data_IF_089879457034
#
_entry.id   IF_089879457034
#
_cell.length_a   1.000
_cell.length_b   1.000
_cell.length_c   1.000
_cell.angle_alpha   90.00
_cell.angle_beta   90.00
_cell.angle_gamma   90.00
#
_symmetry.space_group_name_H-M   'P 1'
#
loop_
_entity.id
_entity.type
_entity.pdbx_description
1 polymer ?
#
# COMPACT_ATOMS: atom_id res chain seq x y z
N UNK A 1 -0.99 -18.97 7.48
CA UNK A 1 0.35 -17.80 7.99
C UNK A 1 -1.57 -16.69 8.39
N UNK A 2 -0.89 -16.47 9.74
CA UNK A 2 -2.51 -15.24 9.95
C UNK A 2 -1.28 -13.95 10.43
N UNK A 3 -2.41 -12.56 10.31
CA UNK A 3 -2.35 -11.95 11.22
C UNK A 3 -2.93 -11.54 12.09
N UNK A 4 -2.82 -10.70 13.14
CA UNK A 4 -3.99 -10.70 14.31
C UNK A 4 -3.79 -8.86 14.76
N UNK A 5 -5.45 -8.91 14.81
CA UNK A 5 -5.62 -7.65 15.58
C UNK A 5 -6.52 -7.63 16.97
N UNK A 6 -5.85 -7.54 18.12
CA UNK A 6 -6.71 -8.05 19.18
C UNK A 6 -7.30 -6.57 20.05
N UNK A 7 -8.13 -6.33 19.83
CA UNK A 7 -8.78 -4.97 20.55
C UNK A 7 -9.45 -4.80 21.89
N UNK A 8 -9.40 -3.88 22.93
CA UNK A 8 -10.33 -3.55 23.84
C UNK A 8 -10.06 -2.10 23.53
N UNK A 9 -9.78 -1.52 22.95
CA UNK A 9 -9.76 0.16 22.21
C UNK A 9 -9.34 0.00 20.80
N UNK A 10 -10.36 1.16 20.42
CA UNK A 10 -10.00 0.97 18.47
C UNK A 10 -8.35 0.91 17.92
N UNK A 11 -8.82 0.60 16.81
CA UNK A 11 -7.82 0.57 15.78
C UNK A 11 -8.14 1.31 14.64
N UNK A 12 -7.65 2.22 14.60
CA UNK A 12 -7.74 3.17 13.27
C UNK A 12 -6.81 2.32 12.08
N UNK A 13 -7.07 2.61 11.10
CA UNK A 13 -6.15 2.05 9.58
C UNK A 13 -6.90 2.71 8.53
N UNK A 14 -5.52 3.52 8.56
CA UNK A 14 -5.66 4.31 6.82
C UNK A 14 -5.57 3.60 5.64
N UNK A 15 -5.79 4.28 4.53
CA UNK A 15 -5.90 3.76 3.14
C UNK A 15 -4.85 2.91 2.79
N UNK A 16 -5.11 2.08 1.82
CA UNK A 16 -3.97 1.46 1.48
C UNK A 16 -3.00 0.83 2.36
N UNK A 17 -3.25 0.62 3.63
CA UNK A 17 -2.30 -0.22 4.38
C UNK A 17 -2.23 -1.06 4.12
N UNK A 18 -0.90 -1.99 4.02
CA UNK A 18 -0.69 -3.81 3.97
C UNK A 18 -0.06 -4.12 5.10
N UNK A 19 -1.09 -5.05 6.13
CA UNK A 19 -0.55 -5.76 7.34
C UNK A 19 -0.18 -7.47 6.52
N UNK A 20 1.24 -7.30 6.74
CA UNK A 20 1.40 -8.67 6.07
C UNK A 20 1.41 -9.93 7.69
N UNK A 21 1.65 -11.16 6.92
CA UNK A 21 1.77 -11.82 7.69
C UNK A 21 2.63 -11.99 8.81
N UNK A 22 2.05 -12.27 9.72
CA UNK A 22 2.92 -12.43 11.41
C UNK A 22 3.18 -10.93 12.10
N UNK A 23 2.37 -9.85 11.49
CA UNK A 23 1.50 -8.76 12.03
C UNK A 23 0.66 -9.16 13.28
N UNK A 24 0.95 -8.09 14.35
CA UNK A 24 -0.22 -8.39 15.53
C UNK A 24 -0.39 -6.97 16.21
N UNK A 25 -1.40 -6.84 16.14
CA UNK A 25 -1.48 -4.80 16.36
C UNK A 25 -2.19 -5.15 18.35
N UNK A 26 -1.68 -4.76 19.18
CA UNK A 26 -2.81 -4.95 20.91
C UNK A 26 -3.42 -3.56 21.12
N UNK A 27 -4.41 -3.13 21.81
CA UNK A 27 -4.77 -2.43 22.32
C UNK A 27 -5.01 -2.60 23.54
N UNK A 28 -4.53 -3.34 24.28
CA UNK A 28 -3.76 -3.91 25.48
C UNK A 28 -3.06 -4.63 26.06
N UNK A 29 -2.39 -3.81 27.43
CA UNK A 29 -1.34 -4.84 27.80
C UNK A 29 -1.49 -5.11 29.24
N UNK A 30 -0.54 -5.02 30.19
CA UNK A 30 -1.02 -4.90 31.47
C UNK A 30 -2.21 -5.16 31.83
N UNK A 31 -3.29 -6.18 32.30
CA UNK A 31 -4.53 -6.44 33.00
C UNK A 31 -4.98 -6.78 33.93
N UNK A 32 -3.94 -7.31 34.94
CA UNK A 32 -3.77 -7.76 35.86
C UNK A 32 -4.94 -6.69 37.02
N UNK A 33 -5.00 -7.10 38.19
CA UNK A 33 -5.79 -6.53 38.93
C UNK A 33 -4.77 -5.41 39.36
N UNK A 34 -5.96 -4.03 39.29
CA UNK A 34 -5.12 -2.77 40.07
C UNK A 34 -5.14 -2.67 41.46
N UNK A 35 -6.07 -3.40 42.56
CA UNK A 35 -6.33 -3.49 43.23
C UNK A 35 -5.31 -4.14 44.10
N UNK A 36 -4.17 -5.25 43.16
CA UNK A 36 -3.36 -5.96 43.20
C UNK A 36 -1.57 -5.15 43.37
N UNK A 37 -2.05 -3.42 42.50
CA UNK A 37 -0.72 -2.74 42.33
C UNK A 37 -0.34 -2.50 40.85
N UNK A 38 -1.00 -3.59 40.07
CA UNK A 38 -0.77 -3.75 38.25
C UNK A 38 -1.22 -2.32 37.68
N UNK A 39 -0.25 -2.10 37.24
CA UNK A 39 -1.07 -1.24 36.19
C UNK A 39 -1.78 -2.01 35.16
N UNK A 40 -2.97 -1.08 34.79
CA UNK A 40 -3.69 -1.06 33.94
C UNK A 40 -3.52 -0.82 32.34
N UNK A 41 -3.16 -1.44 31.22
CA UNK A 41 -2.57 -0.65 29.91
C UNK A 41 -3.71 -0.95 29.25
N UNK A 42 -4.13 0.18 28.48
CA UNK A 42 -5.40 -0.32 27.33
C UNK A 42 -5.24 1.50 26.19
N UNK A 43 -4.73 1.27 25.35
CA UNK A 43 -4.95 2.67 24.47
C UNK A 43 -4.83 2.32 23.34
N UNK A 44 -5.36 3.28 22.31
CA UNK A 44 -5.93 3.09 20.78
C UNK A 44 -4.79 2.85 19.95
N UNK A 45 -4.62 2.42 18.69
CA UNK A 45 -3.65 2.18 17.56
C UNK A 45 -3.93 2.94 16.48
N UNK A 46 -3.03 3.79 15.92
CA UNK A 46 -3.18 4.86 14.74
C UNK A 46 -1.93 4.20 13.67
N UNK A 47 -2.76 3.67 12.41
CA UNK A 47 -1.80 3.63 11.56
C UNK A 47 -2.69 4.64 10.33
N UNK A 48 -1.51 5.32 9.74
CA UNK A 48 -1.74 6.29 8.63
C UNK A 48 -1.75 5.43 7.28
N UNK A 49 -1.95 6.21 6.26
CA UNK A 49 -2.21 5.50 4.96
C UNK A 49 -0.80 5.09 4.10
N UNK A 50 -0.74 4.07 3.31
CA UNK A 50 0.02 3.72 2.56
C UNK A 50 1.73 3.35 4.04
N UNK A 51 1.12 3.02 4.84
CA UNK A 51 1.77 1.93 6.02
C UNK A 51 1.76 0.50 5.53
N UNK A 52 3.05 -0.08 5.42
CA UNK A 52 3.39 -1.46 5.21
C UNK A 52 4.09 -2.08 6.88
N UNK A 53 3.65 -2.93 7.24
CA UNK A 53 3.70 -4.09 8.12
C UNK A 53 4.05 -5.52 7.84
N UNK A 54 5.14 -5.74 7.76
CA UNK A 54 5.17 -7.48 7.00
C UNK A 54 5.42 -8.10 7.61
N UNK A 55 5.06 -8.44 9.18
CA UNK A 55 4.93 -9.21 10.50
C UNK A 55 6.03 -8.04 11.60
N UNK A 56 4.85 -6.96 11.95
CA UNK A 56 5.40 -6.46 12.94
C UNK A 56 4.49 -6.37 14.14
N UNK A 57 4.89 -6.46 15.57
CA UNK A 57 4.00 -6.08 16.48
C UNK A 57 3.79 -4.62 17.12
N UNK A 58 2.52 -4.35 17.05
CA UNK A 58 2.63 -3.19 17.65
C UNK A 58 1.93 -2.52 18.71
N UNK A 59 2.65 -1.97 19.87
CA UNK A 59 2.01 -2.03 21.25
C UNK A 59 0.65 -0.81 21.12
N UNK A 60 -0.34 -1.12 22.62
CA UNK A 60 -1.24 0.07 22.44
C UNK A 60 -0.49 1.40 22.89
N UNK A 61 -1.63 2.51 22.14
CA UNK A 61 -1.45 3.98 22.59
C UNK A 61 -0.04 3.78 21.27
N UNK A 62 0.17 3.61 20.63
CA UNK A 62 1.00 3.56 19.28
C UNK A 62 0.60 4.09 17.75
N UNK A 63 1.08 5.52 17.31
CA UNK A 63 0.84 6.15 15.86
C UNK A 63 1.48 5.98 15.20
N UNK A 64 1.61 5.20 13.69
CA UNK A 64 2.73 4.89 12.61
C UNK A 64 1.47 6.27 11.80
N UNK A 65 2.72 7.38 11.54
CA UNK A 65 2.62 8.10 10.89
C UNK A 65 2.29 7.30 9.52
N UNK A 66 1.57 8.36 8.36
CA UNK A 66 1.45 7.65 6.96
C UNK A 66 2.38 7.80 5.94
N UNK A 67 3.08 6.67 5.04
CA UNK A 67 3.80 6.01 3.91
C UNK A 67 5.12 5.41 4.71
N UNK A 68 4.96 5.21 6.36
CA UNK A 68 6.09 4.21 6.92
C UNK A 68 5.87 3.10 6.73
N UNK A 69 7.11 2.46 6.84
CA UNK A 69 7.50 1.06 6.91
C UNK A 69 8.15 0.85 7.85
N UNK A 70 7.59 -0.37 8.30
CA UNK A 70 8.12 -1.36 9.44
C UNK A 70 8.65 -2.75 8.92
N UNK A 71 10.02 -2.47 9.22
CA UNK A 71 10.69 -3.75 8.82
C UNK A 71 10.02 -5.06 9.52
N UNK A 72 9.60 -6.06 9.20
CA UNK A 72 9.77 -7.53 9.77
C UNK A 72 10.40 -7.50 10.66
N UNK A 73 9.57 -8.46 11.52
CA UNK A 73 9.98 -9.24 12.83
C UNK A 73 10.10 -7.83 14.11
N UNK A 74 9.61 -6.67 13.75
CA UNK A 74 9.49 -5.31 14.55
C UNK A 74 9.02 -4.98 15.74
N UNK A 75 9.25 -4.34 16.96
CA UNK A 75 8.44 -4.29 18.13
C UNK A 75 8.36 -2.99 18.19
N UNK A 76 6.90 -2.19 17.77
CA UNK A 76 6.57 -0.94 17.85
C UNK A 76 5.74 -0.73 18.98
N UNK A 77 6.72 0.28 20.31
CA UNK A 77 6.52 0.64 21.23
C UNK A 77 6.30 1.97 21.53
N UNK A 78 6.55 2.91 20.22
CA UNK A 78 6.05 3.80 20.28
C UNK A 78 6.10 4.41 19.33
N UNK A 79 5.30 5.85 18.55
CA UNK A 79 4.70 6.37 17.98
C UNK A 79 6.23 6.50 16.66
N UNK A 80 5.84 6.57 15.42
CA UNK A 80 6.82 6.27 14.13
C UNK A 80 5.94 7.54 13.60
N UNK A 81 7.15 8.62 12.81
CA UNK A 81 7.09 9.99 12.08
C UNK A 81 6.73 9.47 10.98
N UNK A 82 5.64 9.99 10.28
CA UNK A 82 5.63 9.95 8.49
C UNK A 82 6.42 9.44 8.00
N UNK A 83 6.45 9.04 7.01
CA UNK A 83 7.47 8.62 5.82
C UNK A 83 8.48 7.75 6.42
N UNK A 84 8.79 7.42 7.77
CA UNK A 84 9.83 6.30 7.90
C UNK A 84 9.55 5.03 7.53
N UNK A 85 11.63 4.66 7.48
CA UNK A 85 12.17 3.24 7.99
C UNK A 85 12.00 2.78 9.06
N UNK A 86 11.19 2.40 9.91
CA UNK A 86 11.57 1.56 11.07
C UNK A 86 11.61 0.30 10.86
N UNK A 87 12.88 -0.11 12.41
CA UNK A 87 12.53 -1.32 12.81
C UNK A 87 12.99 -1.60 14.43
N UNK A 88 13.32 -2.87 14.33
CA UNK A 88 14.19 -3.44 15.62
C UNK A 88 13.10 -3.97 16.61
N UNK A 89 13.56 -4.20 18.31
CA UNK A 89 12.87 -4.83 18.98
C UNK A 89 14.04 -4.35 20.15
N UNK A 90 13.52 -3.64 20.68
CA UNK A 90 12.10 -2.12 20.77
C UNK A 90 12.28 -1.61 19.25
N UNK A 91 11.34 -1.52 18.66
CA UNK A 91 11.50 -0.60 16.66
C UNK A 91 11.77 0.61 17.31
N UNK A 92 12.80 1.08 16.05
CA UNK A 92 13.93 2.71 16.19
C UNK A 92 13.31 2.79 14.80
N UNK A 93 13.31 4.47 14.77
CA UNK A 93 13.27 4.72 13.11
C UNK A 93 14.96 4.71 12.74
N UNK A 94 15.29 4.23 11.74
CA UNK A 94 16.07 3.71 10.70
C UNK A 94 16.38 4.65 10.19
N UNK A 95 15.75 5.02 9.42
CA UNK A 95 15.45 6.63 8.29
C UNK A 95 14.36 7.56 8.50
N UNK A 96 14.48 8.75 8.47
CA UNK A 96 13.47 9.70 8.34
C UNK A 96 13.38 10.02 7.23
N UNK A 97 12.04 10.21 6.65
CA UNK A 97 11.61 10.68 5.38
C UNK A 97 12.45 10.20 4.29
N UNK A 98 11.86 9.02 4.45
CA UNK A 98 12.17 8.07 4.04
C UNK A 98 11.25 7.39 2.25
N UNK A 99 10.49 7.99 2.19
CA UNK A 99 9.13 7.67 1.77
C UNK A 99 7.86 8.80 1.74
N UNK A 100 7.38 8.75 0.76
CA UNK A 100 8.03 8.64 -1.16
C UNK A 100 8.76 9.22 -1.17
N UNK A 101 9.97 8.51 -1.75
CA UNK A 101 11.20 9.28 -2.58
C UNK A 101 10.33 10.09 -3.60
N UNK A 102 10.45 11.13 -3.71
CA UNK A 102 10.26 11.56 -5.34
C UNK A 102 10.85 11.39 -6.49
N UNK A 103 10.14 10.64 -7.65
CA UNK A 103 10.84 10.07 -8.99
C UNK A 103 11.05 11.48 -9.66
N UNK A 104 12.12 10.75 -10.57
CA UNK A 104 12.17 11.68 -11.82
C UNK A 104 11.41 11.44 -12.57
N UNK A 105 11.28 12.19 -13.83
CA UNK A 105 10.73 11.83 -15.14
C UNK A 105 11.16 10.90 -16.14
N UNK A 106 12.88 10.75 -15.53
CA UNK A 106 13.62 9.85 -16.31
C UNK A 106 13.70 8.76 -15.92
N UNK A 107 13.08 8.52 -14.59
CA UNK A 107 13.21 7.09 -13.41
C UNK A 107 11.83 6.51 -13.68
N UNK A 108 10.73 7.54 -13.97
CA UNK A 108 9.31 6.98 -14.33
C UNK A 108 9.57 6.14 -15.61
N UNK A 109 9.75 6.51 -16.56
CA UNK A 109 9.78 6.38 -17.96
C UNK A 109 10.46 5.27 -17.97
N UNK A 110 12.06 4.80 -17.84
CA UNK A 110 12.78 3.80 -17.41
C UNK A 110 11.68 2.54 -16.52
N UNK A 111 11.67 3.16 -15.80
CA UNK A 111 10.18 1.67 -14.79
C UNK A 111 9.06 1.39 -15.69
N UNK A 112 8.26 2.42 -16.54
CA UNK A 112 6.99 1.90 -17.53
C UNK A 112 8.00 1.12 -18.86
N UNK A 113 8.95 1.37 -19.03
CA UNK A 113 9.71 0.88 -20.65
C UNK A 113 10.15 -0.36 -19.80
N UNK A 114 10.90 -1.01 -18.84
CA UNK A 114 11.04 -1.92 -18.49
C UNK A 114 9.82 -2.74 -17.67
N UNK A 115 9.01 -2.27 -17.24
CA UNK A 115 7.41 -3.06 -17.15
C UNK A 115 6.85 -3.31 -18.17
N UNK A 116 6.92 -3.05 -19.31
CA UNK A 116 6.61 -3.19 -20.67
C UNK A 116 7.10 -4.12 -21.06
N UNK A 117 8.61 -3.93 -21.62
CA UNK A 117 9.30 -5.34 -21.89
C UNK A 117 9.01 -6.25 -20.91
N UNK A 118 9.09 -6.46 -19.36
CA UNK A 118 8.81 -7.67 -18.86
C UNK A 118 7.31 -8.24 -19.38
N UNK A 119 6.26 -7.42 -19.23
CA UNK A 119 4.81 -7.65 -19.69
C UNK A 119 4.49 -8.18 -21.22
N UNK A 120 5.99 -8.05 -21.46
CA UNK A 120 5.79 -8.27 -23.22
C UNK A 120 4.85 -9.98 -23.51
N UNK A 121 5.55 -10.65 -22.68
CA UNK A 121 5.50 -12.15 -22.88
C UNK A 121 4.21 -12.69 -22.24
N UNK A 122 3.80 -11.96 -21.26
CA UNK A 122 2.63 -12.34 -20.71
C UNK A 122 1.37 -11.76 -21.43
N UNK A 123 1.63 -10.50 -22.26
CA UNK A 123 0.68 -10.16 -22.72
C UNK A 123 0.39 -10.57 -24.15
N UNK A 124 1.73 -11.32 -24.69
CA UNK A 124 1.26 -11.44 -26.13
C UNK A 124 0.55 -12.68 -25.90
N UNK A 125 -0.28 -13.84 -24.82
CA UNK A 125 -0.60 -14.43 -24.97
C UNK A 125 -2.47 -13.82 -24.86
N UNK A 126 -2.55 -12.42 -24.51
CA UNK A 126 -3.96 -12.16 -25.17
C UNK A 126 -3.66 -10.84 -26.10
N UNK A 127 -2.76 -11.30 -27.50
CA UNK A 127 -2.68 -11.08 -28.49
C UNK A 127 -2.45 -9.10 -28.26
N UNK A 128 -1.93 -8.58 -27.11
CA UNK A 128 -1.18 -7.70 -26.84
C UNK A 128 0.28 -7.30 -27.28
N UNK A 129 0.58 -6.22 -27.79
CA UNK A 129 2.12 -6.54 -27.69
C UNK A 129 2.46 -5.28 -27.38
N UNK A 130 3.19 -5.48 -26.95
CA UNK A 130 4.30 -3.74 -25.73
C UNK A 130 3.65 -2.44 -26.69
N UNK A 131 3.94 -2.97 -27.97
CA UNK A 131 3.74 -1.22 -29.02
C UNK A 131 2.28 -0.61 -29.06
N UNK A 132 1.64 -1.97 -28.95
CA UNK A 132 -0.09 -0.69 -28.16
C UNK A 132 -0.07 -0.12 -27.18
N UNK A 133 0.90 -0.17 -26.46
CA UNK A 133 0.95 0.75 -24.90
C UNK A 133 1.78 2.14 -25.50
N UNK A 134 1.50 2.68 -24.66
CA UNK A 134 1.97 4.46 -24.79
C UNK A 134 1.89 5.03 -23.59
N UNK A 135 3.42 5.42 -23.06
CA UNK A 135 3.98 6.31 -22.09
C UNK A 135 3.83 7.35 -22.70
N UNK A 136 2.75 8.35 -22.08
CA UNK A 136 2.55 9.65 -22.02
C UNK A 136 2.80 10.55 -21.21
N UNK A 137 2.54 12.03 -20.89
CA UNK A 137 2.75 12.78 -19.88
C UNK A 137 3.48 12.63 -18.81
N UNK A 138 4.93 12.61 -19.51
CA UNK A 138 6.19 12.31 -18.35
C UNK A 138 6.53 11.10 -17.72
N UNK A 139 5.47 10.12 -18.49
CA UNK A 139 5.60 8.67 -16.85
C UNK A 139 4.68 8.88 -16.72
N UNK A 140 3.31 9.51 -16.48
CA UNK A 140 2.48 9.52 -15.27
C UNK A 140 1.50 8.79 -15.89
N UNK A 141 1.37 8.69 -17.06
CA UNK A 141 0.37 7.84 -17.76
C UNK A 141 0.41 6.48 -19.33
N UNK A 142 -0.23 5.55 -18.95
CA UNK A 142 0.11 4.62 -19.74
C UNK A 142 -1.27 4.06 -20.44
N UNK A 143 -1.50 4.75 -21.43
CA UNK A 143 -2.42 4.15 -22.81
C UNK A 143 -2.34 2.39 -23.20
N UNK A 144 -3.44 2.05 -23.16
CA UNK A 144 -3.68 0.73 -24.00
C UNK A 144 -4.98 0.98 -24.83
N UNK A 145 -4.45 1.22 -26.00
CA UNK A 145 -5.68 1.52 -27.27
C UNK A 145 -6.49 2.74 -26.73
N UNK A 146 -7.75 2.76 -26.46
CA UNK A 146 -8.60 4.16 -25.88
C UNK A 146 -8.62 3.90 -24.66
N UNK A 147 -7.90 3.36 -23.67
CA UNK A 147 -7.93 3.45 -22.17
C UNK A 147 -7.04 3.71 -21.93
N UNK A 148 -7.01 5.42 -20.83
CA UNK A 148 -5.68 5.29 -20.51
C UNK A 148 -5.41 5.11 -18.80
N UNK A 149 -4.53 4.75 -18.42
CA UNK A 149 -4.28 4.63 -16.79
C UNK A 149 -3.22 5.47 -16.12
N UNK A 150 -3.79 6.45 -15.28
CA UNK A 150 -2.97 7.28 -14.77
C UNK A 150 -2.38 6.78 -13.32
N UNK A 151 -1.31 7.11 -13.70
CA UNK A 151 -0.42 5.77 -12.45
C UNK A 151 -0.28 7.29 -11.26
N UNK A 152 -0.38 8.24 -11.18
CA UNK A 152 -0.21 9.36 -9.93
C UNK A 152 -1.72 9.45 -9.46
N UNK A 153 -3.05 9.67 -10.25
CA UNK A 153 -3.92 9.89 -9.56
C UNK A 153 -4.59 8.80 -9.31
N UNK A 154 -3.86 7.58 -9.66
CA UNK A 154 -4.07 6.28 -10.04
C UNK A 154 -5.73 6.08 -10.07
N UNK A 155 -6.39 6.15 -11.43
CA UNK A 155 -7.50 6.54 -11.93
C UNK A 155 -6.97 5.64 -13.58
N UNK A 156 -8.41 5.47 -13.86
CA UNK A 156 -8.58 4.47 -15.06
C UNK A 156 -9.83 5.19 -16.12
N UNK A 157 -9.44 5.34 -17.20
CA UNK A 157 -10.63 6.15 -17.97
C UNK A 157 -10.69 5.31 -19.79
N UNK A 158 -11.55 5.00 -20.07
CA UNK A 158 -11.89 4.56 -21.20
C UNK A 158 -12.74 2.99 -21.12
N UNK A 159 -12.48 2.55 -22.07
CA UNK A 159 -12.91 0.94 -22.19
C UNK A 159 -12.34 -0.37 -21.80
N UNK A 160 -12.86 -1.25 -21.49
CA UNK A 160 -12.46 -2.31 -20.57
C UNK A 160 -12.72 -3.62 -21.52
N UNK A 161 -11.49 -4.59 -21.47
CA UNK A 161 -11.45 -5.42 -22.35
C UNK A 161 -10.33 -5.95 -21.83
N UNK A 162 -10.27 -7.54 -22.06
CA UNK A 162 -9.51 -9.01 -21.48
C UNK A 162 -7.91 -7.89 -21.60
N UNK A 163 -7.65 -7.15 -22.87
CA UNK A 163 -6.32 -6.81 -22.74
C UNK A 163 -6.00 -5.32 -21.54
N UNK A 164 -6.85 -4.53 -21.47
CA UNK A 164 -6.73 -3.52 -20.34
C UNK A 164 -6.76 -3.82 -18.83
N UNK A 165 -7.47 -5.21 -18.60
CA UNK A 165 -7.61 -6.04 -17.40
C UNK A 165 -6.41 -6.66 -16.91
N UNK A 166 -5.11 -7.30 -18.37
CA UNK A 166 -4.28 -7.84 -18.27
C UNK A 166 -3.24 -7.05 -17.46
N UNK A 167 -3.02 -5.34 -17.70
CA UNK A 167 -2.50 -4.28 -18.11
C UNK A 167 -2.36 -3.92 -16.76
N UNK A 168 -3.85 -3.71 -15.99
CA UNK A 168 -4.39 -3.27 -14.70
C UNK A 168 -3.59 -4.43 -13.24
N UNK A 169 -4.03 -5.68 -13.78
CA UNK A 169 -3.64 -7.09 -12.89
C UNK A 169 -2.19 -6.43 -12.77
N UNK A 170 -1.17 -6.90 -13.68
CA UNK A 170 0.15 -6.88 -13.89
C UNK A 170 0.79 -5.25 -12.89
N UNK A 171 0.20 -4.26 -13.35
CA UNK A 171 0.61 -2.68 -12.57
C UNK A 171 0.18 -3.06 -10.97
N UNK A 172 -0.99 -3.43 -10.80
CA UNK A 172 -0.99 -4.30 -9.20
C UNK A 172 -0.33 -4.93 -8.62
N UNK A 173 0.48 -5.98 -9.86
CA UNK A 173 1.88 -6.48 -8.78
C UNK A 173 2.73 -5.90 -8.71
N UNK A 174 2.85 -4.79 -9.52
CA UNK A 174 4.08 -4.02 -9.07
C UNK A 174 3.78 -3.06 -8.16
N UNK A 175 2.27 -3.51 -7.20
CA UNK A 175 2.04 -2.21 -6.33
C UNK A 175 1.64 -0.54 -6.88
N UNK A 176 1.04 -0.66 -8.26
CA UNK A 176 0.28 0.12 -8.62
C UNK A 176 -0.97 -0.04 -8.97
N UNK A 177 -2.14 0.56 -7.85
CA UNK A 177 -3.45 -0.03 -7.96
C UNK A 177 -4.40 1.11 -8.89
N UNK A 178 -6.07 1.09 -8.59
CA UNK A 178 -6.46 1.75 -9.69
C UNK A 178 -7.69 2.29 -8.66
N UNK A 179 -8.30 2.80 -8.48
CA UNK A 179 -9.56 2.70 -7.81
C UNK A 179 -10.60 2.82 -8.46
N UNK A 180 -11.12 1.75 -9.81
CA UNK A 180 -12.35 1.98 -10.64
C UNK A 180 -12.65 0.68 -10.74
N UNK A 181 -14.35 0.77 -10.95
CA UNK A 181 -15.38 -0.66 -11.40
C UNK A 181 -15.28 -0.59 -12.79
N UNK A 182 -15.70 -1.77 -13.39
CA UNK A 182 -16.18 -2.34 -14.46
C UNK A 182 -17.45 -1.76 -14.62
N UNK A 183 -17.91 -0.96 -15.23
CA UNK A 183 -18.98 -1.19 -15.87
C UNK A 183 -19.81 -1.22 -16.89
N UNK A 184 -20.37 -2.16 -18.10
CA UNK A 184 -20.53 -1.81 -19.34
C UNK A 184 -19.52 -2.02 -19.90
N UNK A 185 -18.50 -2.63 -19.85
CA UNK A 185 -16.96 -3.00 -20.58
C UNK A 185 -16.36 -1.21 -20.91
N UNK A 186 -16.50 -0.20 -19.31
CA UNK A 186 -15.92 0.71 -19.28
C UNK A 186 -15.61 0.94 -18.03
N UNK A 187 -14.56 1.25 -17.89
CA UNK A 187 -13.64 2.14 -16.75
C UNK A 187 -14.56 3.22 -16.18
N UNK A 188 -15.04 3.03 -14.57
CA UNK A 188 -15.45 4.02 -14.32
C UNK A 188 -14.75 4.01 -12.73
N UNK A 189 -14.63 5.12 -12.39
CA UNK A 189 -14.22 5.87 -10.67
C UNK A 189 -15.41 5.20 -9.82
N UNK A 190 -13.98 4.21 -8.91
CA UNK A 190 -15.31 3.61 -7.77
C UNK A 190 -16.31 4.71 -6.53
N UNK A 191 -16.85 4.31 -6.51
CA UNK A 191 -17.69 5.12 -5.65
C UNK A 191 -17.60 4.80 -4.66
N UNK A 192 -17.21 5.98 -4.10
CA UNK A 192 -16.90 6.48 -2.58
C UNK A 192 -17.64 6.93 -1.59
N UNK A 193 -19.14 5.90 -2.01
CA UNK A 193 -20.69 6.37 -1.03
C UNK A 193 -20.32 5.27 0.09
N UNK A 194 -19.72 5.52 0.91
CA UNK A 194 -20.06 5.25 2.23
C UNK A 194 -19.24 5.95 3.18
#
# INVERSE_FOLDING_TARGET
>A
MRAFINTARPVRIGNEVGIGTGSAIYTHGAYQSPLDGFPLSFAPVSIGDNCWLPGATVNPGVTIGPNTVIAVGSVVTRDIPAGSLAGGVPCRVIKENAYPRPLSVEERRRFLDEFLRTAGEILADCKLVPADCAVVDDGSQLCVGDTTFDLITRSVSGPSDARTEKVRDLLRRHGIRFFAEVAGNVYRDWRHDV
#
